data_IF_748481916469
#
_entry.id   IF_748481916469
#
_cell.length_a   1.000
_cell.length_b   1.000
_cell.length_c   1.000
_cell.angle_alpha   90.00
_cell.angle_beta   90.00
_cell.angle_gamma   90.00
#
_symmetry.space_group_name_H-M   'P 1'
#
loop_
_entity.id
_entity.type
_entity.pdbx_description
1 polymer ?
#
# COMPACT_ATOMS: atom_id res chain seq x y z
N UNK A 1 -1.83 5.49 21.44
CA UNK A 1 -3.14 5.57 20.97
C UNK A 1 -4.14 4.97 20.26
N UNK A 2 -3.07 4.69 19.22
CA UNK A 2 -3.95 3.42 17.85
C UNK A 2 -3.51 2.43 18.23
N UNK A 3 -2.96 1.84 18.75
CA UNK A 3 -2.02 0.61 19.38
C UNK A 3 -2.95 -0.14 20.44
N UNK A 4 -3.15 1.06 21.26
CA UNK A 4 -4.31 0.59 22.67
C UNK A 4 -5.75 0.70 22.17
N UNK A 5 -5.77 1.03 20.86
CA UNK A 5 -7.32 0.85 20.64
C UNK A 5 -8.07 -0.37 20.14
N UNK A 6 -6.73 -1.52 19.68
CA UNK A 6 -6.87 -2.32 18.78
C UNK A 6 -6.40 -3.43 19.57
N UNK A 7 -5.39 -3.20 20.83
CA UNK A 7 -4.52 -4.19 21.35
C UNK A 7 -4.67 -5.64 21.41
N UNK A 8 -5.93 -6.09 21.56
CA UNK A 8 -6.30 -7.02 21.98
C UNK A 8 -6.59 -8.14 20.59
N UNK A 9 -6.81 -7.64 19.81
CA UNK A 9 -6.95 -7.66 18.09
C UNK A 9 -5.89 -7.86 17.18
N UNK A 10 -5.16 -6.56 17.75
CA UNK A 10 -3.46 -6.28 16.95
C UNK A 10 -2.41 -7.72 16.85
N UNK A 11 -2.23 -8.16 15.85
CA UNK A 11 -1.03 -8.84 15.77
C UNK A 11 0.40 -8.42 15.29
N UNK A 12 0.20 -7.39 14.28
CA UNK A 12 1.36 -6.16 13.79
C UNK A 12 1.13 -5.25 13.25
N UNK A 13 2.09 -4.01 13.14
CA UNK A 13 1.52 -2.95 12.37
C UNK A 13 3.12 -2.95 11.41
N UNK A 14 2.96 -2.82 10.03
CA UNK A 14 3.28 -2.52 9.10
C UNK A 14 3.55 -1.06 8.35
N UNK A 15 4.55 -0.05 8.44
CA UNK A 15 4.55 1.01 7.85
C UNK A 15 5.00 0.44 6.36
N UNK A 16 4.49 1.61 5.55
CA UNK A 16 4.79 0.89 4.02
C UNK A 16 4.63 1.79 3.53
N UNK A 17 5.03 2.39 1.89
CA UNK A 17 4.90 3.80 1.17
C UNK A 17 6.49 4.90 1.49
N UNK A 18 6.41 5.79 0.87
CA UNK A 18 7.27 7.21 1.02
C UNK A 18 7.72 7.39 1.79
N UNK A 19 7.06 7.59 3.12
CA UNK A 19 7.14 8.22 4.28
C UNK A 19 8.13 7.08 5.20
N UNK A 20 8.03 5.59 4.93
CA UNK A 20 8.76 4.45 5.01
C UNK A 20 10.18 4.45 4.57
N UNK A 21 10.01 4.73 3.39
CA UNK A 21 11.61 5.06 2.30
C UNK A 21 12.53 5.85 2.65
N UNK A 22 13.52 5.06 3.30
CA UNK A 22 14.75 6.32 4.06
C UNK A 22 15.57 6.40 2.61
N UNK A 23 15.42 5.65 1.49
CA UNK A 23 16.22 5.68 0.19
C UNK A 23 15.97 7.31 -0.33
N UNK A 24 14.43 7.32 -0.29
CA UNK A 24 14.27 8.94 -1.25
C UNK A 24 14.72 10.36 -0.70
N UNK A 25 14.86 11.24 -1.75
CA UNK A 25 15.82 12.53 -1.59
C UNK A 25 14.95 13.26 -0.22
N UNK A 26 15.99 13.76 0.55
CA UNK A 26 15.07 14.91 1.45
C UNK A 26 13.93 15.87 0.52
N UNK A 27 14.11 15.77 -0.26
CA UNK A 27 13.12 17.21 -0.89
C UNK A 27 12.13 16.26 -1.11
N UNK A 28 11.93 15.16 -0.83
CA UNK A 28 10.32 14.93 -1.50
C UNK A 28 9.53 15.05 -0.34
N UNK A 29 8.30 15.13 -0.80
CA UNK A 29 7.29 15.36 0.31
C UNK A 29 6.88 14.49 0.80
N UNK A 30 6.54 13.79 1.92
CA UNK A 30 5.96 12.97 2.99
C UNK A 30 5.28 13.42 3.74
N UNK A 31 4.33 13.41 3.49
CA UNK A 31 2.37 14.11 3.86
C UNK A 31 1.65 12.81 4.03
N UNK A 32 1.62 11.67 3.50
CA UNK A 32 1.25 10.42 3.63
C UNK A 32 1.44 9.45 4.40
N UNK A 33 0.91 9.35 5.41
CA UNK A 33 1.39 7.82 5.69
C UNK A 33 0.96 6.32 5.82
N UNK A 34 1.55 5.42 4.78
CA UNK A 34 0.47 3.93 5.29
C UNK A 34 0.54 3.22 5.92
N UNK A 35 -0.23 2.65 6.58
CA UNK A 35 -0.24 1.60 7.54
C UNK A 35 -0.86 0.58 7.60
N UNK A 36 -0.67 -0.43 7.88
CA UNK A 36 -0.94 -1.78 7.72
C UNK A 36 -1.26 -2.53 8.70
N UNK A 37 -2.75 -2.57 9.36
CA UNK A 37 -2.43 -3.35 10.51
C UNK A 37 -3.12 -4.40 10.22
N UNK A 38 -1.96 -5.89 10.91
CA UNK A 38 -2.83 -7.71 10.92
C UNK A 38 -3.45 -7.43 12.09
N UNK A 39 -4.47 -7.91 12.01
CA UNK A 39 -5.09 -8.23 12.89
C UNK A 39 -5.33 -9.81 13.10
N UNK A 40 -6.10 -10.47 14.35
CA UNK A 40 -6.83 -11.66 14.52
C UNK A 40 -7.99 -11.64 13.91
N UNK A 41 -9.04 -11.02 13.44
CA UNK A 41 -10.03 -11.17 13.12
C UNK A 41 -10.60 -9.37 12.39
N UNK A 42 -11.20 -9.49 11.29
CA UNK A 42 -11.51 -7.94 10.96
C UNK A 42 -12.96 -7.42 11.80
N UNK A 43 -13.92 -8.62 12.08
CA UNK A 43 -15.03 -8.30 12.57
C UNK A 43 -15.05 -7.76 13.96
N UNK A 44 -13.89 -7.94 14.66
CA UNK A 44 -13.38 -7.32 15.78
C UNK A 44 -12.92 -5.73 15.29
N UNK A 45 -12.52 -5.06 14.51
CA UNK A 45 -12.64 -4.33 14.17
C UNK A 45 -13.77 -2.91 14.34
N UNK A 46 -14.00 -1.84 15.34
CA UNK A 46 -14.68 -0.75 15.57
C UNK A 46 -15.42 -0.67 14.34
N UNK A 47 -16.72 0.11 14.26
CA UNK A 47 -17.32 -0.41 13.29
C UNK A 47 -16.83 1.45 12.30
N UNK A 48 -17.31 2.14 13.92
CA UNK A 48 -16.17 3.96 13.21
C UNK A 48 -15.13 3.31 11.87
N UNK A 49 -13.59 2.52 12.26
CA UNK A 49 -13.18 2.26 11.92
C UNK A 49 -12.83 1.34 10.73
N UNK A 50 -13.75 0.44 10.31
CA UNK A 50 -14.25 -0.37 9.13
C UNK A 50 -14.73 0.35 8.25
N UNK A 51 -15.79 1.41 8.48
CA UNK A 51 -16.52 2.25 7.87
C UNK A 51 -15.98 3.10 6.91
N UNK A 52 -15.24 3.68 7.70
CA UNK A 52 -13.83 4.97 7.30
C UNK A 52 -12.65 3.98 6.55
N UNK A 53 -12.32 3.04 6.43
CA UNK A 53 -11.12 2.15 6.48
C UNK A 53 -10.32 2.56 4.93
N UNK A 54 -10.87 2.95 4.05
CA UNK A 54 -10.98 3.87 2.75
C UNK A 54 -10.57 5.14 3.14
N UNK A 55 -10.84 6.24 3.72
CA UNK A 55 -10.48 7.13 3.76
C UNK A 55 -9.29 7.48 5.16
N UNK A 56 -8.09 8.35 4.25
CA UNK A 56 -7.41 9.03 5.06
C UNK A 56 -7.54 9.45 6.45
N UNK A 57 -7.02 9.76 7.63
CA UNK A 57 -7.59 9.82 9.28
C UNK A 57 -6.48 11.44 9.04
N UNK A 58 -6.56 12.34 9.56
CA UNK A 58 -5.65 13.50 9.89
C UNK A 58 -5.31 13.11 11.78
N UNK A 59 -4.04 12.71 11.61
CA UNK A 59 -3.81 12.89 13.14
C UNK A 59 -2.15 13.51 13.13
N UNK A 60 -2.23 14.97 13.73
CA UNK A 60 -1.07 15.48 14.32
C UNK A 60 -0.19 16.08 12.88
N UNK A 61 -1.18 16.53 11.76
CA UNK A 61 -0.87 17.30 10.97
C UNK A 61 -0.70 16.11 9.78
N UNK A 62 -0.88 15.18 9.67
CA UNK A 62 -0.31 14.06 8.56
C UNK A 62 -1.90 12.98 8.40
N UNK A 63 -1.83 12.98 7.13
CA UNK A 63 -2.72 12.12 6.49
C UNK A 63 -2.59 10.66 6.89
N UNK A 64 -3.01 9.84 7.72
CA UNK A 64 -2.45 8.59 7.72
C UNK A 64 -3.61 7.67 7.44
N UNK A 65 -3.16 6.67 6.31
CA UNK A 65 -4.28 5.51 5.69
C UNK A 65 -4.06 4.51 6.23
N UNK A 66 -4.76 3.65 7.21
CA UNK A 66 -5.01 2.33 7.75
C UNK A 66 -5.24 1.35 7.15
N UNK A 67 -5.15 -0.08 6.66
CA UNK A 67 -5.05 -0.88 5.63
C UNK A 67 -5.64 -1.76 6.96
N UNK A 68 -6.27 -2.30 7.15
CA UNK A 68 -6.85 -3.79 7.86
C UNK A 68 -6.72 -5.12 7.28
N UNK A 69 -6.17 -6.15 7.47
CA UNK A 69 -6.05 -7.44 7.16
C UNK A 69 -5.65 -8.03 7.87
N UNK A 70 -5.93 -9.37 7.82
CA UNK A 70 -5.71 -10.86 8.39
C UNK A 70 -4.50 -11.59 7.69
N UNK A 71 -4.20 -12.62 8.53
CA UNK A 71 -3.16 -13.06 7.41
C UNK A 71 -3.71 -14.66 6.63
N UNK A 72 -4.84 -14.69 7.47
CA UNK A 72 -5.96 -15.53 6.64
C UNK A 72 -6.62 -14.99 5.27
N UNK A 73 -6.70 -13.84 5.33
CA UNK A 73 -7.15 -12.88 3.79
C UNK A 73 -6.11 -13.07 2.97
N UNK A 74 -4.92 -12.56 3.31
CA UNK A 74 -3.33 -13.04 2.81
C UNK A 74 -3.54 -14.48 2.02
N UNK A 75 -4.09 -15.21 2.45
CA UNK A 75 -3.97 -16.16 1.76
C UNK A 75 -5.30 -17.12 0.80
N UNK A 76 -6.40 -15.79 0.88
CA UNK A 76 -7.61 -15.92 -0.14
C UNK A 76 -7.75 -14.90 -0.65
N UNK A 77 -7.04 -14.67 -1.98
CA UNK A 77 -7.14 -13.47 -3.20
C UNK A 77 -8.28 -12.84 -3.55
N UNK A 78 -9.60 -13.93 -3.32
CA UNK A 78 -11.34 -13.69 -3.48
C UNK A 78 -11.35 -12.62 -2.46
N UNK A 79 -11.43 -13.36 -1.30
CA UNK A 79 -11.59 -12.30 0.65
C UNK A 79 -10.53 -11.41 0.34
N UNK A 80 -9.40 -11.43 -0.15
CA UNK A 80 -8.24 -9.97 0.26
C UNK A 80 -8.75 -8.61 -0.81
N UNK A 81 -9.59 -9.29 -2.36
CA UNK A 81 -10.46 -8.33 -2.88
C UNK A 81 -11.82 -7.89 -2.35
N UNK A 82 -12.42 -8.56 -1.68
CA UNK A 82 -13.54 -8.11 -0.73
C UNK A 82 -13.45 -7.14 0.54
N UNK A 83 -12.28 -7.30 1.15
CA UNK A 83 -11.87 -6.53 2.32
C UNK A 83 -10.69 -5.33 1.78
N UNK A 84 -9.63 -5.23 0.78
CA UNK A 84 -8.95 -4.69 0.86
C UNK A 84 -9.31 -3.64 -0.91
N UNK A 85 -9.01 -2.62 -0.69
CA UNK A 85 -9.10 -1.78 -2.02
C UNK A 85 -7.83 -1.86 -3.10
N UNK A 86 -6.52 -2.73 -2.37
CA UNK A 86 -5.00 -3.12 -2.89
C UNK A 86 -5.02 -3.96 -4.28
N UNK A 87 -4.11 -4.27 -4.97
CA UNK A 87 -4.14 -4.58 -6.09
C UNK A 87 -3.17 -6.15 -4.82
N UNK A 88 -3.62 -7.35 -4.91
CA UNK A 88 -3.38 -8.54 -4.34
C UNK A 88 -1.72 -8.61 -4.16
N UNK A 89 -1.24 -9.00 -5.37
CA UNK A 89 0.46 -9.00 -5.29
C UNK A 89 1.36 -8.44 -4.65
N UNK A 90 0.65 -6.57 -5.37
CA UNK A 90 0.78 -5.78 -4.50
C UNK A 90 1.34 -5.87 -2.91
N UNK A 91 -0.08 -5.89 -2.51
CA UNK A 91 -0.20 -5.29 -1.01
C UNK A 91 0.95 -6.81 -0.25
N UNK A 92 0.97 -8.04 -0.81
CA UNK A 92 1.85 -9.08 -0.82
C UNK A 92 3.50 -8.80 -0.47
N UNK A 93 3.90 -7.77 -1.65
CA UNK A 93 5.32 -7.52 -1.83
C UNK A 93 5.46 -6.55 -0.72
N UNK A 94 4.43 -5.40 -0.52
CA UNK A 94 4.96 -4.46 0.35
C UNK A 94 5.32 -5.45 1.81
N UNK A 95 4.36 -6.12 1.90
CA UNK A 95 4.76 -6.83 3.44
C UNK A 95 6.08 -7.82 3.48
N UNK A 96 6.10 -8.53 2.22
CA UNK A 96 6.74 -10.06 2.31
C UNK A 96 8.18 -9.72 2.25
N UNK A 97 8.62 -8.69 1.37
CA UNK A 97 9.94 -7.82 1.35
C UNK A 97 10.17 -7.08 2.19
N UNK A 98 11.13 -6.86 3.11
CA UNK A 98 11.64 -6.13 4.36
C UNK A 98 12.01 -4.81 4.08
N UNK A 99 12.88 -4.42 2.42
CA UNK A 99 12.84 -3.52 1.70
C UNK A 99 11.76 -2.62 1.41
N UNK A 100 10.42 -3.03 1.67
CA UNK A 100 9.50 -2.38 0.80
C UNK A 100 8.55 -1.97 2.19
N UNK A 101 8.75 -2.53 3.22
CA UNK A 101 7.99 -2.00 4.33
C UNK A 101 8.93 -2.21 5.82
N UNK A 102 8.62 -1.19 6.85
CA UNK A 102 9.03 -1.52 8.33
C UNK A 102 7.95 -2.10 9.23
N UNK A 103 8.34 -3.07 9.93
CA UNK A 103 7.41 -3.69 10.99
C UNK A 103 7.67 -2.12 12.25
N UNK A 104 6.57 -1.97 12.63
CA UNK A 104 6.51 -0.96 13.66
C UNK A 104 6.25 -1.26 14.72
N UNK A 105 5.55 -2.31 14.86
CA UNK A 105 5.10 -3.22 16.27
C UNK A 105 4.17 -4.61 15.74
N UNK A 106 4.64 -5.26 17.06
CA UNK A 106 3.82 -7.15 16.90
C UNK A 106 4.90 -8.16 16.72
N UNK A 107 4.42 -9.31 16.19
CA UNK A 107 5.48 -10.02 15.73
C UNK A 107 5.50 -9.85 14.22
N UNK A 108 6.41 -10.23 13.55
CA UNK A 108 6.79 -10.01 12.29
C UNK A 108 6.10 -11.38 11.27
N UNK A 109 5.30 -11.65 10.48
CA UNK A 109 4.45 -12.11 9.86
C UNK A 109 5.11 -12.56 8.68
N UNK A 110 5.76 -12.18 7.84
CA UNK A 110 6.62 -12.43 6.52
C UNK A 110 6.79 -13.71 6.38
N UNK A 111 7.04 -14.69 7.15
CA UNK A 111 7.43 -16.03 7.08
C UNK A 111 5.90 -16.64 6.83
N UNK A 112 4.52 -16.01 7.15
CA UNK A 112 3.70 -16.74 7.18
C UNK A 112 2.74 -16.11 6.06
N UNK A 113 3.14 -15.23 4.89
CA UNK A 113 2.41 -14.44 3.80
C UNK A 113 3.05 -15.79 2.50
N UNK A 114 2.02 -15.77 1.88
CA UNK A 114 2.23 -16.78 0.67
C UNK A 114 3.96 -16.60 0.02
N UNK A 115 4.09 -17.17 -0.97
CA UNK A 115 4.97 -17.04 -1.99
C UNK A 115 4.56 -16.19 -3.02
N UNK A 116 4.80 -15.01 -2.96
CA UNK A 116 5.25 -13.99 -4.29
C UNK A 116 5.53 -14.64 -5.30
N UNK A 117 6.31 -15.30 -5.53
CA UNK A 117 6.64 -15.89 -6.81
C UNK A 117 6.09 -16.83 -7.48
N UNK A 118 5.09 -16.96 -7.30
CA UNK A 118 4.43 -18.22 -7.78
C UNK A 118 2.73 -16.76 -7.98
N UNK A 119 3.29 -16.17 -8.17
CA UNK A 119 1.41 -14.77 -8.22
C UNK A 119 2.38 -13.84 -9.44
N UNK A 120 1.10 -13.96 -10.19
CA UNK A 120 0.80 -12.89 -11.04
C UNK A 120 0.18 -11.62 -10.70
N UNK A 121 0.95 -10.66 -11.57
CA UNK A 121 0.08 -9.46 -11.34
C UNK A 121 -1.48 -9.04 -11.89
N UNK A 122 -2.25 -8.67 -11.14
CA UNK A 122 -3.04 -8.17 -11.97
C UNK A 122 -2.80 -6.61 -12.83
N UNK A 123 -2.62 -7.19 -14.21
CA UNK A 123 -1.82 -5.74 -14.69
C UNK A 123 -3.08 -4.53 -15.45
N UNK A 124 -3.99 -5.08 -15.30
CA UNK A 124 -5.28 -4.51 -15.96
C UNK A 124 -5.76 -3.53 -14.93
N UNK A 125 -5.61 -4.54 -13.52
CA UNK A 125 -6.07 -3.21 -12.33
C UNK A 125 -4.94 -2.86 -11.99
N UNK A 126 -3.81 -2.47 -12.49
CA UNK A 126 -2.73 -1.49 -12.14
C UNK A 126 -2.70 -1.01 -13.35
N UNK A 127 -2.99 -0.94 -14.64
CA UNK A 127 -3.02 -0.01 -15.51
C UNK A 127 -4.14 0.84 -15.69
N UNK A 128 -5.68 0.03 -15.09
CA UNK A 128 -6.97 1.23 -14.55
C UNK A 128 -6.44 2.26 -13.65
N UNK A 129 -5.61 1.93 -12.44
CA UNK A 129 -5.27 2.82 -11.24
C UNK A 129 -4.48 4.11 -11.80
N UNK A 130 -3.61 3.52 -12.76
CA UNK A 130 -3.01 4.67 -13.66
C UNK A 130 -3.48 5.51 -14.09
N UNK A 131 -4.40 4.72 -15.33
CA UNK A 131 -5.78 5.75 -16.04
C UNK A 131 -6.25 6.51 -14.92
N UNK A 132 -7.11 6.09 -13.99
CA UNK A 132 -7.65 6.51 -13.13
C UNK A 132 -6.78 7.98 -12.39
N UNK A 133 -5.85 8.25 -12.01
CA UNK A 133 -5.53 9.10 -11.17
C UNK A 133 -4.85 9.97 -12.76
N UNK A 134 -4.52 9.71 -13.51
CA UNK A 134 -4.23 10.57 -14.83
C UNK A 134 -5.63 11.29 -15.03
N UNK A 135 -6.75 10.62 -15.22
CA UNK A 135 -7.91 10.97 -15.30
C UNK A 135 -7.69 12.37 -14.00
N UNK A 136 -7.92 12.50 -12.98
CA UNK A 136 -8.03 13.06 -12.23
C UNK A 136 -7.00 14.21 -12.11
N UNK A 137 -5.93 13.90 -12.42
CA UNK A 137 -5.36 15.00 -12.43
C UNK A 137 -4.95 16.26 -13.33
N UNK A 138 -5.71 15.37 -14.91
CA UNK A 138 -6.16 16.58 -15.89
C UNK A 138 -7.34 17.23 -15.60
N UNK A 139 -8.78 16.61 -14.42
CA UNK A 139 -9.52 17.37 -14.47
C UNK A 139 -9.90 18.18 -12.97
N UNK A 140 -8.43 17.95 -12.30
CA UNK A 140 -7.71 19.31 -11.36
C UNK A 140 -7.99 20.44 -11.30
N UNK A 141 -8.40 21.57 -10.91
CA UNK A 141 -8.29 22.56 -11.10
C UNK A 141 -7.47 23.22 -10.12
N UNK A 142 -6.50 22.66 -9.15
CA UNK A 142 -6.09 22.96 -7.97
C UNK A 142 -4.42 22.13 -8.31
N UNK A 143 -3.77 23.21 -8.41
CA UNK A 143 -2.27 22.82 -8.71
C UNK A 143 -1.70 21.67 -7.99
N UNK A 144 -1.87 21.71 -6.19
CA UNK A 144 -1.52 20.98 -5.60
C UNK A 144 -1.73 19.45 -5.70
N UNK A 145 -3.57 19.24 -6.06
CA UNK A 145 -4.17 18.12 -6.02
C UNK A 145 -3.34 17.89 -7.29
N UNK A 146 -3.83 18.62 -8.33
CA UNK A 146 -3.24 18.30 -10.03
C UNK A 146 -1.96 17.35 -9.83
N UNK A 147 -0.94 17.98 -9.17
CA UNK A 147 0.68 17.41 -8.94
C UNK A 147 0.72 16.20 -8.55
N UNK A 148 0.02 15.93 -7.41
CA UNK A 148 0.03 15.15 -6.50
C UNK A 148 -0.87 13.67 -7.49
N UNK A 149 -2.26 13.60 -8.14
CA UNK A 149 -2.48 12.88 -8.86
C UNK A 149 -2.14 12.44 -10.03
N UNK A 150 -0.91 13.17 -10.54
CA UNK A 150 -0.19 13.34 -11.54
C UNK A 150 1.04 12.33 -11.25
N UNK A 151 1.89 12.70 -10.13
CA UNK A 151 2.81 11.78 -9.67
C UNK A 151 2.38 10.55 -9.20
N UNK A 152 1.03 9.97 -8.51
CA UNK A 152 0.11 8.40 -8.21
C UNK A 152 0.39 8.02 -9.92
N UNK A 153 0.18 8.92 -11.13
CA UNK A 153 -0.16 8.17 -12.38
C UNK A 153 0.75 7.69 -12.55
N UNK A 154 1.68 8.63 -13.19
CA UNK A 154 3.31 8.45 -13.22
C UNK A 154 4.07 7.09 -12.58
N UNK A 155 3.44 7.00 -11.09
CA UNK A 155 4.06 5.79 -10.64
C UNK A 155 3.64 4.62 -10.58
N UNK A 156 2.01 4.71 -11.21
CA UNK A 156 1.74 3.54 -11.27
C UNK A 156 1.92 2.84 -12.61
N UNK A 157 1.38 3.38 -13.32
CA UNK A 157 2.03 3.71 -14.95
C UNK A 157 3.47 3.07 -15.09
N UNK A 158 4.43 3.57 -14.38
CA UNK A 158 5.89 3.04 -14.28
C UNK A 158 6.28 1.52 -13.75
N UNK A 159 4.88 1.31 -13.17
CA UNK A 159 5.20 0.29 -12.37
C UNK A 159 4.54 -0.79 -13.33
N UNK A 160 3.50 -0.67 -13.55
CA UNK A 160 2.69 -1.32 -15.22
C UNK A 160 3.53 -1.48 -16.11
N UNK A 161 4.28 -0.79 -16.45
CA UNK A 161 5.19 -0.97 -17.62
C UNK A 161 6.57 -1.84 -17.25
N UNK A 162 7.16 -1.67 -15.63
CA UNK A 162 8.10 -2.92 -15.37
C UNK A 162 7.70 -4.21 -15.04
N UNK A 163 6.44 -4.01 -14.09
CA UNK A 163 5.53 -5.48 -13.91
C UNK A 163 5.34 -6.23 -15.48
N UNK A 164 4.92 -5.68 -16.69
CA UNK A 164 4.40 -5.80 -17.96
C UNK A 164 5.78 -6.78 -18.95
N UNK A 165 6.95 -6.23 -18.67
CA UNK A 165 8.43 -6.46 -19.05
C UNK A 165 9.25 -7.52 -18.31
N UNK A 166 9.04 -7.23 -17.24
CA UNK A 166 9.83 -7.61 -16.04
C UNK A 166 8.72 -9.09 -15.23
N UNK A 167 9.16 -10.26 -15.65
CA UNK A 167 8.50 -10.88 -15.07
C UNK A 167 8.58 -11.09 -13.35
N UNK A 168 9.88 -10.48 -12.86
CA UNK A 168 10.30 -10.81 -11.44
C UNK A 168 10.33 -9.56 -10.36
N UNK A 169 9.65 -8.27 -11.56
CA UNK A 169 9.51 -7.10 -10.46
C UNK A 169 9.15 -7.00 -9.15
N UNK A 170 9.75 -7.11 -7.96
CA UNK A 170 8.83 -7.06 -6.88
C UNK A 170 8.97 -5.76 -6.14
N UNK A 171 10.09 -4.55 -6.83
CA UNK A 171 9.95 -3.49 -5.42
C UNK A 171 8.97 -2.72 -5.70
N UNK A 172 8.77 -2.13 -4.73
CA UNK A 172 7.60 -0.73 -4.66
C UNK A 172 8.12 0.28 -4.78
N UNK A 173 9.09 0.34 -4.16
CA UNK A 173 10.22 1.94 -4.33
C UNK A 173 10.33 2.49 -5.67
N UNK A 174 9.93 3.88 -5.57
CA UNK A 174 9.98 4.93 -6.87
C UNK A 174 11.14 4.86 -7.48
N UNK A 175 12.26 4.82 -6.73
CA UNK A 175 13.80 4.74 -6.93
C UNK A 175 14.11 3.35 -7.62
N UNK A 176 13.88 2.20 -7.46
CA UNK A 176 14.16 1.05 -8.15
C UNK A 176 13.48 1.04 -9.45
N UNK A 177 12.05 1.24 -9.59
CA UNK A 177 10.92 1.87 -10.77
C UNK A 177 11.89 2.77 -11.48
N UNK A 178 12.44 3.63 -11.31
CA UNK A 178 13.55 5.00 -11.99
C UNK A 178 14.68 4.25 -12.23
N UNK A 179 14.75 2.85 -11.82
CA UNK A 179 16.43 2.68 -12.23
C UNK A 179 16.02 1.45 -13.13
N UNK A 180 14.65 1.09 -13.28
CA UNK A 180 14.76 -0.01 -14.03
C UNK A 180 13.81 0.46 -15.88
N UNK A 181 13.64 1.86 -15.29
CA UNK A 181 13.09 2.16 -16.55
C UNK A 181 14.16 3.31 -17.77
N UNK A 182 15.39 3.27 -17.17
CA UNK A 182 16.40 3.83 -18.02
C UNK A 182 16.88 2.65 -18.59
#
# INVERSE_FOLDING_TARGET
MLVAHHSDNLKAIYGIGSFFDKNLPSTWIRHDIDLIFVVKSIENIPKEDWDNRFYPRQIEGYEVFIGYNTIEIYHDKQKFHEVSGANYKWALIEIKYPENSKLLYGKDIRDQLPDVSTLTFDCEDILARGLYHLEKSLKSKEFHITMRELSKAIFKTSFYICVYFMDNFNYTSLIEIGKKLK
#
